data_IF_357503489128
#
_entry.id   IF_357503489128
#
_cell.length_a   1.000
_cell.length_b   1.000
_cell.length_c   1.000
_cell.angle_alpha   90.00
_cell.angle_beta   90.00
_cell.angle_gamma   90.00
#
_symmetry.space_group_name_H-M   'P 1'
#
loop_
_entity.id
_entity.type
_entity.pdbx_description
1 polymer ?
#
# COMPACT_ATOMS: atom_id res chain seq x y z
N UNK A 1 -4.57 61.72 -7.33
CA UNK A 1 -4.75 62.75 -5.85
C UNK A 1 -5.75 61.60 -5.43
N UNK A 2 -5.14 60.71 -4.35
CA UNK A 2 -5.84 59.70 -3.66
C UNK A 2 -6.59 58.57 -3.79
N UNK A 3 -6.13 57.49 -4.87
CA UNK A 3 -5.71 56.25 -3.69
C UNK A 3 -6.36 55.87 -2.06
N UNK A 4 -7.12 55.04 -2.42
CA UNK A 4 -7.72 54.59 -1.44
C UNK A 4 -7.42 52.86 -1.73
N UNK A 5 -6.85 52.41 -0.07
CA UNK A 5 -5.87 51.20 0.06
C UNK A 5 -7.28 50.05 0.08
N UNK A 6 -6.59 49.19 -0.52
CA UNK A 6 -7.14 47.49 -0.50
C UNK A 6 -6.80 47.10 0.89
N UNK A 7 -7.55 47.20 1.85
CA UNK A 7 -6.75 46.09 2.71
C UNK A 7 -6.93 44.29 2.76
N UNK A 8 -6.26 43.95 2.60
CA UNK A 8 -5.93 42.35 2.17
C UNK A 8 -5.94 41.78 3.31
N UNK A 9 -6.72 41.32 4.02
CA UNK A 9 -6.83 40.72 5.35
C UNK A 9 -6.03 39.58 4.64
N UNK A 10 -4.49 38.80 5.32
CA UNK A 10 -3.89 37.60 4.70
C UNK A 10 -4.72 36.53 5.87
N UNK A 11 -5.36 35.30 4.49
CA UNK A 11 -4.98 34.47 5.27
C UNK A 11 -4.42 33.60 5.41
N UNK A 12 -4.64 32.84 6.73
CA UNK A 12 -3.60 32.03 7.94
C UNK A 12 -2.92 30.99 6.57
N UNK A 13 -1.69 31.10 6.52
CA UNK A 13 -0.89 30.24 5.39
C UNK A 13 -0.95 28.59 6.61
N UNK A 14 -1.30 27.49 5.82
CA UNK A 14 -1.25 26.59 6.62
C UNK A 14 -0.08 25.78 6.32
N UNK A 15 0.37 25.80 6.95
CA UNK A 15 2.00 25.49 7.29
C UNK A 15 1.49 24.61 8.52
N UNK A 16 1.09 23.44 7.98
CA UNK A 16 0.90 21.99 8.50
C UNK A 16 0.57 20.54 7.87
N UNK A 17 1.72 20.03 7.09
CA UNK A 17 1.77 18.77 6.85
C UNK A 17 2.77 18.44 6.01
N UNK A 18 4.00 18.18 6.84
CA UNK A 18 5.18 17.81 6.20
C UNK A 18 6.45 17.44 7.02
N UNK A 19 5.74 17.44 8.58
CA UNK A 19 6.89 17.33 9.09
C UNK A 19 7.46 15.94 10.15
N UNK A 20 6.18 14.91 9.43
CA UNK A 20 6.49 13.55 10.22
C UNK A 20 7.51 12.50 9.34
N UNK A 21 7.93 12.75 7.63
CA UNK A 21 8.14 12.53 6.83
C UNK A 21 9.94 12.77 7.10
N UNK A 22 10.33 13.50 7.94
CA UNK A 22 11.78 14.17 7.98
C UNK A 22 12.07 13.50 9.48
N UNK A 23 11.03 12.83 10.08
CA UNK A 23 12.20 12.35 11.30
C UNK A 23 11.83 10.61 11.57
N UNK A 24 11.44 9.79 10.41
CA UNK A 24 11.57 9.08 10.24
C UNK A 24 13.49 7.69 9.87
N UNK A 25 13.90 7.19 11.56
CA UNK A 25 14.80 6.63 11.54
C UNK A 25 15.21 6.08 10.19
N UNK A 26 16.43 6.01 10.02
CA UNK A 26 16.58 5.47 8.72
C UNK A 26 16.30 3.54 9.18
N UNK A 27 15.42 3.00 8.35
CA UNK A 27 15.07 1.42 8.62
C UNK A 27 16.61 0.60 9.07
N UNK A 28 17.11 0.42 10.73
CA UNK A 28 17.81 -0.40 10.73
C UNK A 28 17.48 -1.66 10.15
N UNK A 29 18.59 -2.81 9.72
CA UNK A 29 18.69 -3.82 10.27
C UNK A 29 19.20 -4.91 11.26
N UNK A 30 19.20 -3.75 12.45
CA UNK A 30 19.97 -4.55 13.87
C UNK A 30 18.41 -4.38 14.12
N UNK A 31 18.08 -6.12 14.85
CA UNK A 31 16.70 -6.36 15.74
C UNK A 31 16.90 -5.59 17.15
N UNK A 32 17.94 -5.25 17.58
CA UNK A 32 17.35 -4.29 18.64
C UNK A 32 16.85 -2.82 18.81
N UNK A 33 17.18 -2.26 17.58
CA UNK A 33 16.46 -0.98 17.01
C UNK A 33 14.72 -0.79 16.74
N UNK A 34 14.55 -2.29 16.80
CA UNK A 34 12.65 -2.45 16.50
C UNK A 34 12.56 -2.40 18.09
N UNK A 35 13.38 -2.32 18.86
CA UNK A 35 12.38 -2.55 20.28
C UNK A 35 12.47 -1.04 20.67
N UNK A 36 13.21 -0.21 20.02
CA UNK A 36 12.74 1.50 20.81
C UNK A 36 11.25 1.92 20.04
N UNK A 37 10.22 1.18 19.58
CA UNK A 37 9.09 1.72 18.88
C UNK A 37 8.41 2.38 20.47
N UNK A 38 8.33 3.98 20.00
CA UNK A 38 7.83 4.49 20.81
C UNK A 38 6.06 4.20 21.19
N UNK A 39 6.01 3.60 21.45
CA UNK A 39 4.05 2.68 21.65
C UNK A 39 2.78 4.24 21.60
N UNK A 40 3.54 4.90 22.39
CA UNK A 40 2.66 6.25 22.16
C UNK A 40 2.49 7.23 20.88
N UNK A 41 3.41 6.82 20.03
CA UNK A 41 3.13 7.90 18.45
C UNK A 41 2.68 6.35 17.16
N UNK A 42 1.29 6.90 17.01
CA UNK A 42 0.62 6.44 15.70
C UNK A 42 1.56 6.16 14.59
N UNK A 43 2.73 5.27 14.21
CA UNK A 43 3.89 5.08 13.15
C UNK A 43 2.97 4.96 11.95
N UNK A 44 1.30 4.71 12.36
CA UNK A 44 0.69 4.41 10.74
C UNK A 44 0.19 5.51 10.37
N UNK A 45 1.52 6.07 9.14
CA UNK A 45 1.11 7.07 8.10
C UNK A 45 -0.78 6.48 7.76
N UNK A 46 -1.23 7.77 7.13
CA UNK A 46 -3.08 7.20 6.70
C UNK A 46 -2.69 6.55 4.94
N UNK A 47 -2.94 5.42 4.73
CA UNK A 47 -2.90 5.11 3.60
C UNK A 47 -3.13 5.80 2.43
N UNK A 48 -2.65 5.97 1.23
CA UNK A 48 -3.05 6.46 0.44
C UNK A 48 -3.34 5.86 -1.02
N UNK A 49 -4.43 5.75 -1.93
CA UNK A 49 -4.67 4.73 -3.05
C UNK A 49 -3.58 5.94 -4.07
N UNK A 50 -2.74 4.96 -4.82
CA UNK A 50 -2.26 5.53 -5.91
C UNK A 50 -2.60 4.75 -6.98
N UNK A 51 -3.21 4.01 -7.33
CA UNK A 51 -3.83 3.35 -8.21
C UNK A 51 -5.14 2.26 -8.25
N UNK A 52 -5.51 1.77 -9.14
CA UNK A 52 -6.31 0.24 -9.11
C UNK A 52 -6.54 -0.17 -10.35
N UNK A 53 -6.90 -1.44 -10.43
CA UNK A 53 -6.83 -2.45 -11.15
C UNK A 53 -7.82 -3.56 -11.17
N UNK A 54 -8.15 -4.09 -12.21
CA UNK A 54 -9.47 -5.51 -12.23
C UNK A 54 -8.52 -6.80 -13.09
N UNK A 55 -9.24 -7.28 -12.70
CA UNK A 55 -8.46 -8.61 -13.58
C UNK A 55 -8.82 -9.37 -14.45
N UNK A 56 -8.66 -9.51 -15.56
CA UNK A 56 -9.62 -10.17 -16.55
C UNK A 56 -9.74 -11.93 -16.52
N UNK A 57 -10.58 -12.30 -17.24
CA UNK A 57 -10.49 -13.84 -17.15
C UNK A 57 -8.86 -14.86 -17.37
N UNK A 58 -8.30 -14.35 -17.89
CA UNK A 58 -6.93 -14.38 -18.13
C UNK A 58 -6.09 -14.25 -17.31
N UNK A 59 -6.28 -13.30 -16.09
CA UNK A 59 -5.40 -13.11 -15.17
C UNK A 59 -4.76 -11.90 -15.24
N UNK A 60 -5.05 -11.06 -16.20
CA UNK A 60 -4.03 -10.18 -16.56
C UNK A 60 -4.67 -8.44 -16.14
N UNK A 61 -3.87 -7.54 -15.26
CA UNK A 61 -4.22 -6.64 -14.76
C UNK A 61 -4.90 -5.41 -16.00
N UNK A 62 -6.20 -4.87 -16.02
CA UNK A 62 -6.52 -4.32 -17.13
C UNK A 62 -6.91 -2.65 -15.67
N UNK A 63 -6.41 -1.87 -16.20
CA UNK A 63 -6.54 -0.18 -15.32
C UNK A 63 -7.83 0.00 -14.91
N UNK A 64 -8.10 0.52 -13.86
CA UNK A 64 -9.37 0.96 -13.22
C UNK A 64 -9.91 -0.04 -12.35
N UNK A 65 -11.66 -0.04 -12.30
CA UNK A 65 -12.46 -0.29 -11.39
C UNK A 65 -13.17 -1.68 -12.50
N UNK A 66 -13.15 -1.61 -13.33
CA UNK A 66 -13.86 -2.79 -14.37
C UNK A 66 -14.55 -3.97 -13.74
N UNK A 67 -13.78 -4.39 -12.86
CA UNK A 67 -14.96 -5.69 -11.85
C UNK A 67 -15.29 -5.28 -10.80
N UNK A 68 -15.36 -3.96 -10.00
CA UNK A 68 -15.85 -2.91 -8.66
C UNK A 68 -17.03 -3.55 -8.69
N UNK A 69 -17.44 -3.96 -7.72
CA UNK A 69 -18.97 -4.64 -7.33
C UNK A 69 -19.40 -3.71 -6.15
N UNK A 70 -20.39 -2.81 -6.41
CA UNK A 70 -21.04 -2.06 -5.42
C UNK A 70 -21.87 -2.64 -4.43
N UNK A 71 -21.61 -2.45 -3.08
CA UNK A 71 -22.48 -2.91 -2.26
C UNK A 71 -24.01 -2.60 -2.39
N UNK A 72 -25.24 -3.68 -2.30
CA UNK A 72 -26.69 -3.40 -2.92
C UNK A 72 -27.00 -4.12 -1.36
N UNK A 73 -27.62 -3.26 -0.81
CA UNK A 73 -27.99 -4.33 0.55
C UNK A 73 -29.14 -5.49 0.29
N UNK A 74 -29.63 -5.38 -0.24
CA UNK A 74 -31.12 -5.94 -1.11
C UNK A 74 -30.54 -7.54 -1.65
N UNK A 75 -29.05 -7.89 -1.71
CA UNK A 75 -28.28 -8.96 -2.27
C UNK A 75 -27.60 -9.85 -1.71
N UNK A 76 -28.40 -10.21 0.00
CA UNK A 76 -28.15 -11.49 0.83
C UNK A 76 -28.38 -12.67 0.10
N UNK A 77 -28.35 -12.96 -1.28
CA UNK A 77 -28.74 -14.47 -2.16
C UNK A 77 -27.42 -15.09 -1.36
N UNK A 78 -27.41 -16.13 -1.61
CA UNK A 78 -26.52 -17.10 -2.08
C UNK A 78 -26.08 -17.66 -3.34
N UNK A 79 -24.61 -16.63 -3.34
CA UNK A 79 -24.21 -16.65 -4.97
C UNK A 79 -23.80 -18.51 -4.87
N UNK A 80 -23.37 -18.91 -6.28
CA UNK A 80 -23.07 -20.24 -6.23
C UNK A 80 -21.14 -20.24 -6.38
N UNK A 81 -20.61 -20.78 -5.61
CA UNK A 81 -19.60 -21.47 -5.53
C UNK A 81 -18.98 -21.76 -6.45
N UNK A 82 -18.17 -20.88 -7.51
CA UNK A 82 -17.18 -21.54 -8.48
C UNK A 82 -15.67 -21.93 -7.74
N UNK A 83 -15.14 -22.70 -7.38
CA UNK A 83 -13.92 -22.86 -7.05
C UNK A 83 -12.89 -22.46 -8.12
N UNK A 84 -12.17 -21.15 -8.23
CA UNK A 84 -10.83 -21.11 -9.30
C UNK A 84 -10.24 -22.31 -8.54
N UNK A 85 -9.44 -22.71 -9.23
CA UNK A 85 -8.12 -23.57 -8.85
C UNK A 85 -7.29 -22.20 -9.24
N UNK A 86 -6.42 -21.62 -8.14
CA UNK A 86 -5.01 -20.75 -7.88
C UNK A 86 -4.33 -21.38 -8.15
N UNK A 87 -3.32 -21.26 -9.06
CA UNK A 87 -2.09 -21.19 -9.30
C UNK A 87 -1.61 -19.82 -8.19
N UNK A 88 0.03 -20.31 -7.47
CA UNK A 88 0.49 -19.39 -6.79
C UNK A 88 0.96 -18.06 -8.07
N UNK A 89 0.20 -17.31 -8.11
CA UNK A 89 0.70 -15.85 -9.26
C UNK A 89 1.77 -15.52 -8.18
N UNK A 90 2.34 -15.36 -6.94
CA UNK A 90 3.29 -14.54 -6.33
C UNK A 90 2.82 -13.03 -6.30
N UNK A 91 4.33 -12.34 -6.97
CA UNK A 91 3.68 -11.03 -7.13
C UNK A 91 3.54 -10.82 -9.24
N UNK A 92 3.55 -11.65 -9.96
CA UNK A 92 3.32 -11.09 -10.85
C UNK A 92 2.47 -10.69 -11.31
N UNK A 93 1.24 -10.41 -11.45
CA UNK A 93 0.27 -9.61 -11.32
C UNK A 93 0.06 -8.02 -11.24
N UNK A 94 1.14 -8.42 -9.71
CA UNK A 94 1.50 -6.78 -9.56
C UNK A 94 2.18 -5.94 -9.93
N UNK A 95 3.66 -6.91 -10.34
CA UNK A 95 4.82 -6.22 -11.27
C UNK A 95 3.73 -5.87 -12.26
N UNK A 96 3.23 -6.69 -13.16
CA UNK A 96 2.70 -6.22 -14.78
C UNK A 96 1.91 -5.02 -14.54
N UNK A 97 1.11 -4.92 -13.69
CA UNK A 97 0.48 -3.94 -13.09
C UNK A 97 1.62 -2.60 -12.96
N UNK A 98 2.16 -2.69 -12.34
CA UNK A 98 3.69 -1.75 -12.08
C UNK A 98 4.36 -1.28 -13.26
N UNK A 99 4.68 -2.54 -14.27
CA UNK A 99 4.79 -1.97 -15.39
C UNK A 99 4.08 -1.22 -16.32
N UNK A 100 2.53 -1.49 -16.13
CA UNK A 100 1.55 -1.03 -17.25
C UNK A 100 1.38 0.71 -16.56
N UNK A 101 1.49 1.02 -15.45
CA UNK A 101 1.96 2.51 -14.71
C UNK A 101 3.17 3.18 -15.16
N UNK A 102 3.81 2.74 -15.12
CA UNK A 102 5.32 2.85 -15.13
C UNK A 102 5.33 3.90 -16.60
N UNK A 103 5.59 4.66 -16.28
CA UNK A 103 6.70 6.01 -17.57
C UNK A 103 7.97 5.10 -18.01
N UNK A 104 8.01 5.31 -19.79
CA UNK A 104 9.11 4.44 -20.01
C UNK A 104 10.50 5.33 -19.61
N UNK A 105 11.10 4.06 -19.45
CA UNK A 105 12.41 4.76 -19.25
C UNK A 105 12.58 5.59 -17.33
N UNK A 106 11.67 5.42 -16.61
CA UNK A 106 11.85 5.52 -15.32
C UNK A 106 11.97 4.57 -14.60
N UNK A 107 12.64 5.16 -13.51
CA UNK A 107 13.40 4.27 -12.45
C UNK A 107 12.18 3.93 -11.44
N UNK A 108 12.51 2.92 -11.03
CA UNK A 108 11.15 1.54 -10.08
C UNK A 108 10.93 2.43 -8.51
N UNK A 109 11.69 3.01 -8.00
CA UNK A 109 11.36 3.77 -7.07
C UNK A 109 10.45 4.79 -7.47
N UNK A 110 10.58 5.54 -9.00
CA UNK A 110 9.82 6.22 -9.19
C UNK A 110 8.27 5.83 -9.15
N UNK A 111 8.11 5.04 -10.02
CA UNK A 111 7.47 4.05 -10.16
C UNK A 111 6.27 3.46 -8.99
N UNK A 112 6.87 3.54 -8.41
CA UNK A 112 6.65 2.79 -7.06
C UNK A 112 6.20 4.25 -5.73
N UNK A 113 6.06 5.04 -5.94
CA UNK A 113 5.83 6.54 -5.18
C UNK A 113 7.23 6.07 -3.79
N UNK A 114 8.63 5.86 -3.99
CA UNK A 114 9.58 5.70 -3.48
C UNK A 114 9.12 4.98 -1.90
N UNK A 115 8.37 3.97 -2.33
CA UNK A 115 8.14 2.86 -1.64
C UNK A 115 9.30 2.00 -0.96
N UNK A 116 9.38 1.35 0.26
CA UNK A 116 11.08 0.26 0.21
C UNK A 116 10.53 -0.96 0.12
N UNK A 117 9.15 -0.91 -0.30
CA UNK A 117 9.00 -2.42 -0.36
C UNK A 117 7.66 -2.91 -0.78
N UNK A 118 7.37 -3.71 -1.84
CA UNK A 118 6.49 -4.21 -2.40
C UNK A 118 5.87 -5.58 -2.15
N UNK A 119 4.41 -5.70 -1.50
CA UNK A 119 3.72 -6.69 -0.62
C UNK A 119 2.16 -7.17 -0.95
N UNK A 120 1.63 -8.19 -1.20
CA UNK A 120 0.35 -7.87 -0.95
C UNK A 120 -0.35 -8.27 0.18
N UNK A 121 -1.56 -7.15 0.55
CA UNK A 121 -2.32 -6.71 2.23
C UNK A 121 -2.03 -8.06 2.60
N UNK A 122 -2.65 -9.15 1.98
CA UNK A 122 -2.37 -10.66 2.71
C UNK A 122 -1.26 -10.97 3.51
N UNK A 123 0.00 -10.65 2.93
CA UNK A 123 1.14 -11.29 3.52
C UNK A 123 1.14 -10.46 4.25
N UNK A 124 1.35 -9.18 4.83
CA UNK A 124 1.28 -8.41 5.81
C UNK A 124 0.25 -8.23 7.19
N UNK A 125 -1.06 -8.83 6.76
CA UNK A 125 -2.28 -9.25 7.50
C UNK A 125 -1.43 -10.85 8.35
N UNK A 126 -1.03 -11.11 7.46
CA UNK A 126 -0.52 -12.79 8.16
C UNK A 126 1.11 -12.65 9.20
N UNK A 127 1.50 -11.76 8.40
CA UNK A 127 2.69 -10.78 9.53
C UNK A 127 2.88 -10.38 10.93
N UNK A 128 1.70 -9.64 10.70
CA UNK A 128 0.86 -9.18 11.93
C UNK A 128 0.19 -9.74 13.16
N UNK A 129 -0.52 -10.71 12.11
CA UNK A 129 -1.23 -12.01 12.75
C UNK A 129 -0.44 -13.11 13.61
N UNK A 130 1.11 -12.86 13.19
CA UNK A 130 2.00 -14.30 13.06
C UNK A 130 2.47 -14.41 14.52
N UNK A 131 2.42 -13.30 15.37
CA UNK A 131 3.17 -12.93 16.65
C UNK A 131 1.62 -13.58 17.35
N UNK A 132 0.65 -13.47 16.95
CA UNK A 132 -0.66 -14.60 18.26
C UNK A 132 -0.90 -15.47 17.47
N UNK A 133 -0.44 -16.19 16.72
CA UNK A 133 -0.51 -18.11 16.02
C UNK A 133 0.35 -18.39 16.73
N UNK A 134 0.16 -18.55 17.96
CA UNK A 134 1.23 -19.68 18.97
C UNK A 134 0.23 -21.07 19.34
N UNK A 135 -0.83 -21.24 18.29
CA UNK A 135 -1.51 -22.58 19.11
C UNK A 135 -0.92 -23.98 18.54
N UNK A 136 -1.61 -24.84 18.67
CA UNK A 136 -1.43 -26.69 18.34
C UNK A 136 -1.77 -26.75 16.55
N UNK A 137 -2.79 -25.90 15.75
CA UNK A 137 -3.32 -25.76 14.78
C UNK A 137 -2.55 -24.36 13.93
N UNK A 138 -1.25 -23.83 14.74
CA UNK A 138 -0.50 -22.73 13.57
C UNK A 138 -0.89 -23.18 12.10
N UNK A 139 -0.70 -21.94 11.68
CA UNK A 139 -0.32 -22.22 10.33
C UNK A 139 1.26 -21.72 10.07
N UNK A 140 1.52 -20.96 10.57
CA UNK A 140 2.84 -20.19 10.57
C UNK A 140 3.16 -18.99 9.47
N UNK A 141 4.17 -18.51 8.58
CA UNK A 141 4.57 -18.03 7.89
C UNK A 141 5.70 -18.11 7.26
N UNK A 142 5.57 -18.33 5.56
CA UNK A 142 6.49 -18.67 4.79
C UNK A 142 6.17 -17.24 4.43
N UNK A 143 7.64 -16.45 3.46
CA UNK A 143 7.82 -15.34 2.93
C UNK A 143 9.14 -15.46 2.37
N UNK A 144 8.93 -15.18 1.00
CA UNK A 144 10.20 -15.18 -0.04
C UNK A 144 10.25 -13.38 -0.45
N UNK A 145 11.76 -13.02 -0.10
CA UNK A 145 11.95 -11.65 -0.02
C UNK A 145 13.23 -11.56 -1.25
N UNK A 146 13.21 -10.55 -1.86
CA UNK A 146 13.48 -10.34 -3.19
C UNK A 146 14.49 -9.22 -2.95
N UNK A 147 15.51 -8.27 -3.26
CA UNK A 147 15.77 -6.92 -3.31
C UNK A 147 16.57 -6.62 -4.32
N UNK A 148 15.27 -6.16 -5.12
CA UNK A 148 15.78 -5.54 -6.66
C UNK A 148 16.16 -4.34 -6.78
N UNK A 149 17.28 -3.67 -7.17
CA UNK A 149 16.99 -2.03 -7.50
C UNK A 149 17.16 -1.28 -6.04
N UNK A 150 17.24 -1.45 -5.17
CA UNK A 150 17.22 -1.68 -3.61
C UNK A 150 15.68 -1.06 -3.09
N UNK A 151 14.62 -1.73 -3.84
CA UNK A 151 13.38 -1.90 -3.65
C UNK A 151 13.26 -3.44 -3.05
N UNK A 152 12.51 -3.97 -1.74
CA UNK A 152 12.45 -4.91 -1.21
C UNK A 152 10.99 -5.69 -1.69
#
# INVERSE_FOLDING_TARGET
MNSTEYSQESLPKKKAKNDYLNNLQPISSNPHNFIQINLTENLLTKPACIGEFSLDKSRLPSLGRSQARYFYESSLGFDKFKKEEKEDEGLLVLMRWILAVSVPNSSLKKSIHECDFIVWRGTITRLMFSCYDIGPNSVGVKVACCKFKGVY
#
